data_IF_717223023196
#
_entry.id   IF_717223023196
#
_cell.length_a   1.000
_cell.length_b   1.000
_cell.length_c   1.000
_cell.angle_alpha   90.00
_cell.angle_beta   90.00
_cell.angle_gamma   90.00
#
_symmetry.space_group_name_H-M   'P 1'
#
loop_
_entity.id
_entity.type
_entity.pdbx_description
1 polymer ?
#
# COMPACT_ATOMS: atom_id res chain seq x y z
N UNK A 1 20.19 8.16 -4.17
CA UNK A 1 19.45 6.57 -3.38
C UNK A 1 18.74 7.29 -2.21
N UNK A 2 17.53 6.94 -1.92
CA UNK A 2 17.10 7.26 -0.53
C UNK A 2 17.23 6.26 0.39
N UNK A 3 17.41 6.76 1.47
CA UNK A 3 17.71 6.00 3.07
C UNK A 3 17.52 4.40 3.43
N UNK A 4 17.34 2.97 2.15
CA UNK A 4 16.93 1.99 2.26
C UNK A 4 17.49 1.31 3.91
N UNK A 5 18.31 1.88 4.87
CA UNK A 5 18.67 1.52 5.95
C UNK A 5 17.68 2.32 6.95
N UNK A 6 17.62 3.49 6.16
CA UNK A 6 16.37 4.28 7.58
C UNK A 6 14.97 3.42 7.23
N UNK A 7 15.00 3.34 6.17
CA UNK A 7 13.50 2.49 5.81
C UNK A 7 13.50 1.15 6.55
N UNK A 8 14.40 0.56 6.64
CA UNK A 8 14.91 -1.12 7.03
C UNK A 8 14.64 -0.76 8.73
N UNK A 9 15.27 0.16 9.22
CA UNK A 9 15.41 0.32 10.54
C UNK A 9 13.88 0.63 11.18
N UNK A 10 13.08 1.26 10.66
CA UNK A 10 11.62 1.76 11.10
C UNK A 10 10.58 0.17 10.58
N UNK A 11 11.08 -0.75 9.59
CA UNK A 11 10.75 -2.30 9.89
C UNK A 11 11.18 -2.97 10.44
N UNK A 12 12.05 -2.59 11.27
CA UNK A 12 12.78 -3.68 11.96
C UNK A 12 11.82 -3.85 13.56
N UNK A 13 10.92 -3.06 13.79
CA UNK A 13 10.66 -2.72 14.85
C UNK A 13 9.23 -3.80 14.98
N UNK A 14 8.39 -3.72 16.19
CA UNK A 14 7.10 -4.77 16.27
C UNK A 14 6.38 -4.55 15.12
N UNK A 15 5.15 -4.83 14.68
CA UNK A 15 4.47 -4.92 13.85
C UNK A 15 3.36 -3.22 13.95
N UNK A 16 3.01 -2.76 15.42
CA UNK A 16 1.64 -2.13 15.80
C UNK A 16 3.46 -0.91 15.62
N UNK A 17 4.20 -0.59 16.27
CA UNK A 17 4.98 0.51 15.82
C UNK A 17 5.94 1.00 14.90
N UNK A 18 5.54 0.66 14.08
CA UNK A 18 5.86 0.85 12.39
C UNK A 18 4.99 1.89 11.96
N UNK A 19 5.79 2.90 11.99
CA UNK A 19 5.06 4.68 11.70
C UNK A 19 4.69 4.57 10.22
N UNK A 20 3.43 4.62 9.78
CA UNK A 20 2.78 3.84 8.29
C UNK A 20 2.73 5.38 7.96
N UNK A 21 2.93 6.73 8.23
CA UNK A 21 2.68 8.18 7.90
C UNK A 21 4.94 7.92 7.17
N UNK A 22 5.50 8.06 8.23
CA UNK A 22 6.69 8.33 7.70
C UNK A 22 7.44 7.28 6.92
N UNK A 23 6.67 5.95 6.75
CA UNK A 23 7.24 4.92 5.77
C UNK A 23 6.87 5.13 4.57
N UNK A 24 5.34 5.59 4.55
CA UNK A 24 5.07 6.16 3.40
C UNK A 24 5.27 7.27 2.83
N UNK A 25 5.95 8.31 3.48
CA UNK A 25 6.80 9.42 2.99
C UNK A 25 8.03 8.72 2.45
N UNK A 26 9.19 8.34 2.77
CA UNK A 26 10.24 7.94 2.76
C UNK A 26 9.69 6.86 1.28
N UNK A 27 8.82 6.23 1.16
CA UNK A 27 8.66 5.58 -0.36
C UNK A 27 8.35 6.90 -1.29
N UNK A 28 8.28 7.87 -0.68
CA UNK A 28 7.84 9.27 -1.54
C UNK A 28 9.21 9.77 -1.78
N UNK A 29 10.23 9.76 -0.93
CA UNK A 29 11.48 9.91 -0.94
C UNK A 29 11.93 9.35 -2.09
N UNK A 30 11.84 7.95 -2.99
CA UNK A 30 12.14 7.76 -4.45
C UNK A 30 12.46 8.44 -5.42
N UNK A 31 10.92 8.86 -5.53
CA UNK A 31 10.53 10.04 -6.36
C UNK A 31 10.60 11.72 -6.30
N UNK A 32 10.92 11.95 -4.90
CA UNK A 32 11.23 13.26 -4.21
C UNK A 32 12.38 13.07 -3.72
N UNK A 33 13.34 13.10 -3.89
CA UNK A 33 14.77 12.81 -3.36
C UNK A 33 14.81 14.27 -1.47
N UNK A 34 14.46 15.58 -2.50
CA UNK A 34 14.72 16.56 -1.47
C UNK A 34 12.94 16.66 -0.21
N UNK A 35 12.31 15.17 -0.39
CA UNK A 35 10.75 15.13 0.50
C UNK A 35 11.39 15.73 1.92
N UNK A 36 10.99 16.87 2.15
CA UNK A 36 11.10 17.73 3.78
C UNK A 36 10.18 16.64 4.70
N UNK A 37 10.49 15.15 5.00
CA UNK A 37 9.48 14.62 5.99
C UNK A 37 8.82 15.19 7.18
N UNK A 38 9.30 15.86 8.00
CA UNK A 38 8.94 16.28 8.99
C UNK A 38 7.87 17.24 8.76
N UNK A 39 7.71 18.59 7.93
CA UNK A 39 7.03 18.74 6.91
C UNK A 39 5.40 18.30 7.30
N UNK A 40 5.13 17.42 6.48
CA UNK A 40 4.37 16.64 5.95
C UNK A 40 3.27 15.46 7.12
N UNK A 41 4.62 15.47 8.07
CA UNK A 41 4.39 14.67 9.20
C UNK A 41 3.33 15.77 9.95
N UNK A 42 4.00 16.98 10.34
CA UNK A 42 3.57 17.99 10.76
C UNK A 42 1.99 18.51 10.21
N UNK A 43 1.94 18.43 8.96
CA UNK A 43 0.60 18.68 8.23
C UNK A 43 -0.45 17.58 8.79
N UNK A 44 -0.09 16.41 8.51
CA UNK A 44 -1.15 15.48 9.45
C UNK A 44 -1.23 15.84 10.63
N UNK A 45 -0.54 16.11 11.62
CA UNK A 45 -0.78 16.96 13.10
C UNK A 45 -1.81 18.14 13.14
N UNK A 46 -1.46 18.80 12.20
CA UNK A 46 -2.42 19.93 12.08
C UNK A 46 -3.71 19.92 11.88
N UNK A 47 -4.19 18.76 10.57
CA UNK A 47 -5.42 18.41 10.54
C UNK A 47 -6.15 17.56 11.98
N UNK A 48 -4.90 17.12 12.49
CA UNK A 48 -5.44 15.79 13.51
C UNK A 48 -5.95 17.29 14.88
N UNK A 49 -4.98 18.52 15.23
CA UNK A 49 -5.27 19.55 15.93
C UNK A 49 -6.51 20.12 14.99
N UNK A 50 -6.96 20.25 14.00
CA UNK A 50 -8.08 20.98 13.39
C UNK A 50 -9.44 20.07 13.91
N UNK A 51 -9.42 18.54 13.64
CA UNK A 51 -10.49 18.01 14.04
C UNK A 51 -10.65 17.92 15.45
N UNK A 52 -9.99 17.90 16.66
CA UNK A 52 -9.88 18.05 17.92
C UNK A 52 -10.50 19.39 18.17
N UNK A 53 -10.46 20.35 17.32
CA UNK A 53 -11.07 21.70 17.77
C UNK A 53 -12.51 21.57 17.69
N UNK A 54 -12.98 20.91 16.80
CA UNK A 54 -14.36 20.16 16.68
C UNK A 54 -15.21 19.07 17.29
N UNK A 55 -14.29 18.69 18.04
CA UNK A 55 -14.80 17.39 19.07
C UNK A 55 -15.79 18.35 19.93
N UNK A 56 -17.05 17.56 20.18
CA UNK A 56 -17.23 18.12 22.01
C UNK A 56 -16.63 17.19 22.90
N UNK A 57 -17.22 18.15 23.80
CA UNK A 57 -16.65 17.66 25.37
C UNK A 57 -17.15 15.85 25.82
N UNK A 58 -15.97 15.42 25.57
CA UNK A 58 -16.63 13.84 26.16
C UNK A 58 -16.91 12.99 24.64
N UNK A 59 -16.81 13.25 23.72
CA UNK A 59 -17.17 13.13 22.58
C UNK A 59 -16.69 11.83 22.47
N UNK A 60 -17.50 10.65 22.14
CA UNK A 60 -17.13 9.20 21.63
C UNK A 60 -16.67 9.07 20.31
N UNK A 61 -16.68 7.91 19.65
CA UNK A 61 -15.68 7.51 18.98
C UNK A 61 -16.95 7.79 17.43
N UNK A 62 -18.41 7.69 17.45
CA UNK A 62 -18.64 8.25 16.39
C UNK A 62 -18.81 9.36 16.35
N UNK A 63 -18.80 10.44 17.43
CA UNK A 63 -18.59 11.95 17.31
C UNK A 63 -16.90 12.54 16.04
N UNK A 64 -16.19 11.42 16.97
CA UNK A 64 -14.76 11.58 16.46
C UNK A 64 -14.96 11.59 15.02
N UNK A 65 -15.35 10.33 14.52
CA UNK A 65 -15.44 9.70 13.21
C UNK A 65 -16.02 10.80 12.28
N UNK A 66 -17.44 11.62 12.51
CA UNK A 66 -18.39 12.60 12.23
C UNK A 66 -17.25 13.51 12.16
N UNK A 67 -16.39 14.03 13.08
CA UNK A 67 -15.36 15.43 13.10
C UNK A 67 -14.46 15.00 11.70
N UNK A 68 -14.20 13.79 11.76
CA UNK A 68 -12.94 13.84 10.75
C UNK A 68 -12.90 13.58 9.94
N UNK A 69 -14.77 13.01 8.96
CA UNK A 69 -15.26 13.34 7.86
C UNK A 69 -15.46 14.64 7.75
N UNK A 70 -16.17 15.76 8.39
CA UNK A 70 -16.29 16.84 8.15
C UNK A 70 -14.82 18.04 8.06
N UNK A 71 -13.69 17.51 8.94
CA UNK A 71 -12.55 18.00 8.67
C UNK A 71 -11.85 17.66 7.33
N UNK A 72 -11.62 16.20 6.34
CA UNK A 72 -10.71 16.02 5.94
C UNK A 72 -11.30 16.16 4.54
N UNK A 73 -12.91 15.65 4.31
CA UNK A 73 -13.47 15.47 2.78
C UNK A 73 -14.07 17.12 2.61
N UNK A 74 -14.99 17.24 3.66
CA UNK A 74 -15.53 19.38 3.44
C UNK A 74 -15.09 20.05 3.90
N UNK A 75 -14.38 20.40 4.56
CA UNK A 75 -13.15 21.30 4.97
C UNK A 75 -12.26 21.48 4.33
N UNK A 76 -11.15 20.40 4.34
CA UNK A 76 -9.93 20.38 3.54
C UNK A 76 -10.00 19.77 1.77
N UNK A 77 -11.53 19.57 1.75
CA UNK A 77 -11.50 18.93 0.08
C UNK A 77 -11.27 17.68 -0.30
N UNK A 78 -10.79 16.61 0.54
CA UNK A 78 -9.94 15.70 0.39
C UNK A 78 -10.65 14.24 -0.60
N UNK A 79 -10.20 13.85 -1.96
CA UNK A 79 -11.50 13.14 -2.54
C UNK A 79 -10.82 12.03 -3.80
N UNK A 80 -11.66 11.02 -3.76
CA UNK A 80 -11.09 9.97 -4.52
C UNK A 80 -10.79 10.83 -5.91
N UNK A 81 -9.60 9.88 -6.59
CA UNK A 81 -9.13 9.97 -8.28
C UNK A 81 -9.62 8.88 -8.71
N UNK A 82 -11.03 9.62 -9.55
CA UNK A 82 -11.66 8.29 -10.56
C UNK A 82 -11.39 8.54 -11.75
N UNK A 83 -10.81 9.93 -11.97
CA UNK A 83 -10.68 10.53 -13.76
C UNK A 83 -9.14 9.81 -14.17
N UNK A 84 -8.10 9.75 -13.49
CA UNK A 84 -7.18 9.53 -13.38
C UNK A 84 -6.06 8.32 -12.34
N UNK A 85 -7.06 7.09 -12.57
CA UNK A 85 -6.74 6.40 -10.79
C UNK A 85 -4.91 5.92 -10.78
N UNK A 86 -4.69 5.74 -12.33
CA UNK A 86 -3.12 5.43 -12.28
C UNK A 86 -1.83 6.18 -12.49
N UNK A 87 -2.39 7.73 -12.07
CA UNK A 87 -1.10 8.43 -11.69
C UNK A 87 -0.65 8.06 -10.51
N UNK A 88 0.78 7.70 -10.75
CA UNK A 88 1.79 7.41 -9.75
C UNK A 88 1.59 8.46 -8.56
N UNK A 89 1.49 9.68 -8.87
CA UNK A 89 1.32 10.67 -7.81
C UNK A 89 0.16 10.21 -6.87
N UNK A 90 -0.79 9.73 -7.09
CA UNK A 90 -1.94 9.37 -5.93
C UNK A 90 -1.78 8.23 -4.91
N UNK A 91 -0.48 7.63 -5.10
CA UNK A 91 0.27 6.12 -4.38
C UNK A 91 1.21 6.67 -3.52
N UNK A 92 1.86 8.36 -3.89
CA UNK A 92 3.15 9.30 -2.94
C UNK A 92 2.42 9.97 -2.12
N UNK A 93 2.20 9.55 -0.72
CA UNK A 93 1.38 10.38 0.64
C UNK A 93 1.89 11.86 0.32
N UNK A 94 2.53 12.38 0.28
CA UNK A 94 3.07 14.26 0.13
C UNK A 94 2.33 14.69 -1.21
N UNK A 95 1.92 13.62 -2.28
CA UNK A 95 1.65 14.31 -3.62
C UNK A 95 -0.02 14.32 -2.73
N UNK A 96 -0.75 13.18 -2.33
CA UNK A 96 -1.95 13.30 -1.79
C UNK A 96 -2.61 14.43 -0.90
N UNK A 97 -1.44 14.70 -0.12
CA UNK A 97 -1.48 15.91 0.94
C UNK A 97 -1.49 17.10 0.14
N UNK A 98 -0.86 17.10 -0.39
CA UNK A 98 -0.48 18.53 -1.28
C UNK A 98 -1.86 19.05 -2.57
N UNK A 99 -2.18 17.74 -3.28
CA UNK A 99 -3.27 17.17 -4.11
C UNK A 99 -4.88 17.47 -3.30
N UNK A 100 -4.70 17.26 -2.18
CA UNK A 100 -5.89 16.51 -1.71
C UNK A 100 -6.63 15.53 -2.88
N UNK A 101 -6.00 14.73 -3.58
CA UNK A 101 -6.77 13.19 -4.28
C UNK A 101 -5.62 12.43 -4.28
N UNK A 102 -6.59 11.12 -3.89
CA UNK A 102 -6.13 10.03 -3.98
C UNK A 102 -6.20 9.10 -4.61
N UNK A 103 -5.53 7.58 -4.22
CA UNK A 103 -6.31 6.03 -4.61
C UNK A 103 -7.34 5.72 -2.78
N UNK A 104 -8.37 4.87 -2.96
CA UNK A 104 -8.21 4.21 -1.77
C UNK A 104 -7.39 3.93 -0.80
N UNK A 105 -6.30 3.49 -0.79
CA UNK A 105 -5.64 2.82 0.14
C UNK A 105 -5.00 4.36 0.91
N UNK A 106 -4.37 5.16 -0.10
CA UNK A 106 -3.55 6.56 0.37
C UNK A 106 -4.23 7.19 1.07
N UNK A 107 -5.72 7.55 1.04
CA UNK A 107 -6.54 7.88 1.73
C UNK A 107 -7.42 7.41 2.50
N UNK A 108 -7.07 6.34 2.54
CA UNK A 108 -6.93 5.10 3.86
C UNK A 108 -6.30 5.70 5.38
N UNK A 109 -4.81 5.48 4.71
CA UNK A 109 -3.78 6.19 5.16
C UNK A 109 -3.62 7.04 6.16
N UNK A 110 -4.00 8.10 5.12
CA UNK A 110 -4.08 9.65 5.96
C UNK A 110 -5.01 9.70 6.97
N UNK A 111 -6.63 9.01 6.55
CA UNK A 111 -7.77 8.65 7.35
C UNK A 111 -7.28 8.28 8.90
N UNK A 112 -6.24 6.71 8.91
CA UNK A 112 -6.60 6.48 9.68
C UNK A 112 -5.30 6.80 10.28
N UNK A 113 -3.92 8.05 10.01
CA UNK A 113 -3.05 8.55 10.42
C UNK A 113 -3.57 9.64 11.38
N UNK A 114 -4.52 10.39 11.03
CA UNK A 114 -5.25 11.73 11.49
C UNK A 114 -6.25 10.93 12.84
N UNK A 115 -6.94 9.46 12.28
CA UNK A 115 -7.73 9.11 13.32
C UNK A 115 -7.10 8.61 14.52
N UNK A 116 -5.23 8.03 14.50
CA UNK A 116 -4.97 7.52 15.40
C UNK A 116 -4.51 8.63 16.46
N UNK A 117 -3.94 9.88 15.42
CA UNK A 117 -3.57 11.27 16.54
C UNK A 117 -5.04 11.89 17.59
N UNK A 118 -6.15 11.51 17.08
CA UNK A 118 -7.48 12.01 17.67
C UNK A 118 -8.04 10.43 18.63
N UNK A 119 -7.14 9.27 18.77
CA UNK A 119 -7.10 8.48 19.53
C UNK A 119 -8.65 7.71 19.18
N UNK A 120 -8.99 7.37 17.82
CA UNK A 120 -9.77 6.67 17.10
C UNK A 120 -8.87 4.89 16.93
N UNK A 121 -9.83 4.32 17.34
CA UNK A 121 -8.82 2.75 17.06
C UNK A 121 -9.33 2.07 15.59
N UNK A 122 -8.62 2.54 14.68
CA UNK A 122 -8.98 2.25 13.37
C UNK A 122 -8.02 1.76 12.60
N UNK A 123 -8.41 0.13 11.71
CA UNK A 123 -7.60 -0.30 10.89
C UNK A 123 -8.08 -0.40 9.38
N UNK A 124 -6.62 -0.82 8.92
CA UNK A 124 -6.77 -0.59 7.44
C UNK A 124 -7.34 -1.97 7.22
N UNK A 125 -8.48 -2.38 6.45
CA UNK A 125 -9.19 -3.62 5.29
C UNK A 125 -8.38 -3.73 3.92
N UNK A 126 -7.99 -4.75 3.52
CA UNK A 126 -7.26 -5.02 1.93
C UNK A 126 -8.32 -5.67 1.35
N UNK A 127 -9.26 -4.83 1.38
CA UNK A 127 -10.50 -5.86 0.86
C UNK A 127 -10.57 -5.64 -1.10
N UNK A 128 -10.60 -7.01 -1.32
CA UNK A 128 -10.43 -7.29 -2.54
C UNK A 128 -11.22 -6.10 -3.71
N UNK A 129 -10.30 -5.72 -4.80
CA UNK A 129 -10.69 -4.59 -5.64
C UNK A 129 -10.72 -3.44 -5.17
N UNK A 130 -10.97 -2.90 -3.19
CA UNK A 130 -10.70 -1.86 -2.68
C UNK A 130 -9.54 -1.58 -1.55
N UNK A 131 -9.86 -0.79 -1.01
CA UNK A 131 -8.83 -0.35 0.50
C UNK A 131 -10.17 0.05 1.92
N UNK A 132 -10.55 -0.12 2.51
CA UNK A 132 -11.40 0.33 3.49
C UNK A 132 -10.91 0.75 4.81
N UNK A 133 -11.72 0.93 5.64
CA UNK A 133 -11.38 1.13 7.39
C UNK A 133 -12.44 1.01 8.44
N UNK A 134 -11.62 -0.06 9.39
CA UNK A 134 -12.90 -0.19 10.09
C UNK A 134 -12.17 0.50 11.14
N UNK A 135 -14.01 0.96 12.26
CA UNK A 135 -13.70 0.82 13.52
C UNK A 135 -14.16 0.27 14.15
N UNK A 136 -13.28 -0.14 15.38
CA UNK A 136 -13.62 -1.07 16.24
C UNK A 136 -14.76 -0.49 17.72
N UNK A 137 -15.80 -0.73 17.44
CA UNK A 137 -16.72 0.00 18.54
C UNK A 137 -16.80 -1.14 19.91
N UNK A 138 -17.25 -0.54 20.56
CA UNK A 138 -17.63 -1.63 22.19
C UNK A 138 -18.44 -2.92 21.80
N UNK A 139 -19.73 -2.81 20.73
CA UNK A 139 -20.33 -3.37 20.83
C UNK A 139 -20.17 -3.38 18.87
N UNK A 140 -19.62 -4.51 18.59
CA UNK A 140 -19.62 -4.52 17.19
C UNK A 140 -18.06 -4.05 15.99
N UNK A 141 -18.16 -3.39 14.63
CA UNK A 141 -17.76 -3.10 14.14
C UNK A 141 -18.19 -1.92 13.04
N UNK A 142 -17.69 -0.87 12.75
CA UNK A 142 -18.07 -0.25 11.48
C UNK A 142 -17.12 -0.12 10.06
N UNK A 143 -17.61 -0.49 9.11
CA UNK A 143 -16.62 -0.67 8.04
C UNK A 143 -16.87 1.36 7.15
N UNK A 144 -16.03 1.84 6.99
CA UNK A 144 -15.42 3.33 6.43
C UNK A 144 -14.93 2.96 5.11
N UNK A 145 -15.68 3.63 4.48
CA UNK A 145 -14.83 4.10 2.99
C UNK A 145 -14.05 5.29 2.82
N UNK A 146 -12.65 5.61 3.12
CA UNK A 146 -12.45 7.52 3.02
C UNK A 146 -12.08 7.39 1.45
N UNK A 147 -12.50 6.69 0.66
CA UNK A 147 -12.30 6.92 -0.86
C UNK A 147 -13.69 7.34 -1.27
N UNK A 148 -15.06 7.41 -0.57
CA UNK A 148 -15.93 7.90 -0.69
C UNK A 148 -16.89 8.82 0.45
N UNK A 149 -15.57 9.35 0.79
CA UNK A 149 -15.82 10.87 1.99
C UNK A 149 -16.21 10.18 3.56
N UNK A 150 -15.55 9.15 3.83
CA UNK A 150 -15.76 8.57 4.83
C UNK A 150 -16.20 7.82 5.39
N UNK A 151 -17.72 7.07 4.44
CA UNK A 151 -19.03 6.63 4.74
C UNK A 151 -18.86 5.16 5.24
N UNK A 152 -20.01 5.25 5.77
CA UNK A 152 -20.53 3.84 6.39
C UNK A 152 -20.67 2.81 4.96
N UNK A 153 -19.95 1.73 5.29
CA UNK A 153 -20.63 0.36 4.07
C UNK A 153 -20.91 0.00 4.89
N UNK A 154 -22.54 -0.89 4.17
CA UNK A 154 -23.51 -1.67 4.51
C UNK A 154 -22.39 -3.04 4.31
N UNK A 155 -23.27 -4.33 4.74
CA UNK A 155 -22.90 -5.49 4.73
C UNK A 155 -22.98 -6.04 3.06
N UNK A 156 -24.10 -5.50 2.75
CA UNK A 156 -25.29 -5.53 1.34
C UNK A 156 -24.13 -5.05 0.28
N UNK A 157 -23.41 -3.85 0.42
CA UNK A 157 -22.99 -3.24 -0.32
C UNK A 157 -21.36 -3.83 -0.41
N UNK A 158 -21.17 -4.43 0.73
CA UNK A 158 -19.64 -5.37 0.96
C UNK A 158 -19.58 -6.22 0.01
N UNK A 159 -21.26 -7.14 0.15
CA UNK A 159 -21.02 -8.28 -0.60
C UNK A 159 -21.53 -7.85 -2.00
N UNK A 160 -21.93 -6.82 -2.38
CA UNK A 160 -22.32 -6.39 -4.14
C UNK A 160 -20.62 -6.23 -5.01
N UNK A 161 -19.73 -5.48 -3.97
CA UNK A 161 -18.14 -5.44 -4.20
C UNK A 161 -17.50 -6.46 -4.51
N UNK A 162 -17.67 -7.37 -3.37
CA UNK A 162 -17.38 -9.08 -3.78
C UNK A 162 -17.73 -9.47 -5.04
N UNK A 163 -18.89 -9.41 -5.25
CA UNK A 163 -19.39 -10.00 -6.83
C UNK A 163 -19.34 -9.38 -8.06
N UNK A 164 -18.69 -8.21 -7.73
CA UNK A 164 -18.36 -7.55 -8.61
C UNK A 164 -16.81 -8.33 -9.27
N UNK A 165 -15.62 -8.13 -8.45
CA UNK A 165 -14.24 -8.42 -7.88
C UNK A 165 -14.20 -10.02 -8.32
N UNK A 166 -15.16 -11.07 -7.33
CA UNK A 166 -14.63 -12.57 -7.68
C UNK A 166 -14.95 -12.96 -8.75
N UNK A 167 -14.51 -13.34 -9.50
CA UNK A 167 -15.78 -14.22 -10.51
C UNK A 167 -16.31 -15.40 -10.01
N UNK A 168 -17.40 -15.86 -10.01
CA UNK A 168 -18.21 -16.92 -9.95
C UNK A 168 -17.84 -18.24 -9.89
N UNK A 169 -16.33 -18.53 -10.77
CA UNK A 169 -15.52 -20.05 -11.14
C UNK A 169 -14.78 -20.14 -10.35
N UNK A 170 -14.27 -18.88 -9.74
CA UNK A 170 -12.94 -18.80 -8.44
C UNK A 170 -13.67 -19.40 -7.19
N UNK A 171 -14.73 -19.84 -6.97
CA UNK A 171 -14.93 -20.36 -6.06
C UNK A 171 -16.00 -21.89 -6.11
N UNK A 172 -14.72 -22.66 -5.63
CA UNK A 172 -14.96 -24.44 -5.89
C UNK A 172 -16.09 -24.74 -4.96
N UNK A 173 -16.67 -23.66 -4.38
CA UNK A 173 -17.65 -24.67 -3.34
C UNK A 173 -18.71 -23.77 -2.53
N UNK A 174 -18.91 -22.18 -3.13
CA UNK A 174 -19.52 -21.56 -2.77
C UNK A 174 -20.05 -20.41 -3.27
N UNK A 175 -21.66 -20.08 -3.79
CA UNK A 175 -21.51 -18.02 -4.26
C UNK A 175 -20.89 -17.69 -3.95
N UNK A 176 -20.32 -16.39 -4.51
CA UNK A 176 -19.19 -15.05 -3.63
C UNK A 176 -20.39 -14.70 -2.66
N UNK A 177 -21.78 -14.48 -2.72
CA UNK A 177 -22.57 -13.87 -2.01
C UNK A 177 -22.67 -15.02 -0.87
N UNK A 178 -22.11 -16.20 -0.65
CA UNK A 178 -22.50 -16.44 0.48
C UNK A 178 -20.92 -17.00 1.40
N UNK A 179 -19.91 -15.90 0.66
CA UNK A 179 -18.92 -16.37 1.59
C UNK A 179 -18.78 -15.64 2.73
N UNK A 180 -18.22 -16.31 4.07
CA UNK A 180 -18.26 -15.67 4.56
C UNK A 180 -17.52 -14.42 4.58
N UNK A 181 -18.30 -13.04 5.17
CA UNK A 181 -17.87 -11.89 4.72
C UNK A 181 -16.46 -11.13 6.06
N UNK A 182 -16.60 -11.87 7.05
CA UNK A 182 -15.29 -11.41 8.07
C UNK A 182 -14.13 -11.95 7.49
N UNK A 183 -13.70 -12.82 6.64
CA UNK A 183 -12.14 -13.05 6.19
C UNK A 183 -11.60 -12.39 5.35
N UNK A 184 -13.16 -11.24 4.55
CA UNK A 184 -12.80 -10.41 4.30
C UNK A 184 -12.71 -8.61 4.77
N UNK A 185 -12.55 -8.98 5.97
CA UNK A 185 -12.53 -7.89 7.07
C UNK A 185 -12.08 -7.96 7.75
N UNK A 186 -11.04 -8.80 7.66
CA UNK A 186 -9.67 -8.99 8.96
C UNK A 186 -8.69 -7.45 9.09
N UNK A 187 -8.16 -7.05 10.24
CA UNK A 187 -7.23 -5.96 9.70
C UNK A 187 -6.31 -5.98 8.71
N UNK A 188 -5.34 -5.69 8.08
CA UNK A 188 -4.17 -5.40 7.45
C UNK A 188 -3.36 -5.30 8.74
N UNK A 189 -2.19 -5.63 8.50
CA UNK A 189 -0.81 -5.55 9.38
C UNK A 189 -0.15 -4.00 8.19
N UNK A 190 0.55 -3.75 8.56
CA UNK A 190 1.48 -2.18 8.25
C UNK A 190 2.46 -2.31 7.63
N UNK A 191 2.77 -3.10 7.01
CA UNK A 191 3.74 -4.44 6.10
C UNK A 191 2.68 -4.47 4.90
N UNK A 192 1.63 -5.34 5.41
CA UNK A 192 0.62 -5.37 4.24
C UNK A 192 0.10 -4.27 3.47
N UNK A 193 -0.23 -3.36 4.18
CA UNK A 193 -0.57 -1.84 3.47
C UNK A 193 0.87 -1.60 3.24
N UNK A 194 1.81 -1.08 3.56
CA UNK A 194 3.01 -0.93 2.41
C UNK A 194 3.27 -2.02 1.57
N UNK A 195 2.99 -3.02 1.59
CA UNK A 195 3.33 -3.54 0.70
C UNK A 195 2.39 -3.07 -0.58
N UNK A 196 0.82 -2.96 -0.17
CA UNK A 196 -0.23 -2.88 -1.17
C UNK A 196 -0.06 -1.74 -1.63
N UNK A 197 0.91 -0.45 -1.24
CA UNK A 197 0.64 1.14 -1.85
C UNK A 197 2.17 0.61 -3.09
N UNK A 198 3.40 -0.06 -2.83
CA UNK A 198 4.51 -0.31 -3.67
C UNK A 198 4.03 -1.18 -4.58
N UNK A 199 3.03 -2.21 -4.48
CA UNK A 199 2.42 -3.06 -5.29
C UNK A 199 1.71 -1.91 -6.56
N UNK A 200 0.82 -0.59 -6.26
CA UNK A 200 0.25 -0.17 -7.02
C UNK A 200 1.05 0.65 -7.60
N UNK A 201 2.59 1.00 -7.51
CA UNK A 201 3.62 1.76 -7.91
C UNK A 201 3.97 0.69 -8.92
N UNK A 202 4.77 -0.41 -8.49
CA UNK A 202 5.18 -1.49 -9.59
C UNK A 202 4.36 -1.67 -10.38
N UNK A 203 3.12 -1.54 -10.30
CA UNK A 203 2.14 -2.07 -11.42
C UNK A 203 2.19 -0.88 -12.22
N UNK A 204 2.26 0.73 -11.92
CA UNK A 204 2.21 1.40 -12.59
C UNK A 204 3.55 2.12 -13.57
N UNK A 205 4.48 1.00 -12.88
CA UNK A 205 5.63 1.65 -13.98
C UNK A 205 6.42 0.32 -14.75
N UNK A 206 5.99 -0.16 -13.97
CA UNK A 206 5.87 -1.96 -15.30
C UNK A 206 5.28 -1.08 -16.28
N UNK A 207 3.90 -1.12 -16.82
CA UNK A 207 3.01 -0.26 -17.50
C UNK A 207 3.43 0.60 -18.41
N UNK A 208 4.45 1.79 -17.64
CA UNK A 208 4.80 2.74 -18.18
C UNK A 208 6.10 2.65 -18.39
N UNK A 209 6.74 1.62 -18.56
CA UNK A 209 8.11 0.90 -19.13
C UNK A 209 9.30 1.85 -18.13
N UNK A 210 9.08 2.08 -16.62
CA UNK A 210 10.11 2.92 -16.14
C UNK A 210 10.66 1.93 -15.31
N UNK A 211 11.75 1.15 -15.61
CA UNK A 211 12.73 0.77 -14.75
C UNK A 211 13.08 0.51 -13.33
N UNK A 212 13.58 1.98 -13.89
CA UNK A 212 14.68 2.40 -12.49
C UNK A 212 13.98 2.73 -11.60
N UNK A 213 12.66 3.41 -11.62
CA UNK A 213 11.32 3.62 -10.52
C UNK A 213 11.05 2.20 -10.10
N UNK A 214 10.99 1.48 -11.32
CA UNK A 214 10.52 -0.19 -10.70
C UNK A 214 11.21 -0.82 -9.78
N UNK A 215 12.61 -0.97 -9.89
CA UNK A 215 14.03 -1.05 -9.38
C UNK A 215 14.04 -0.29 -7.97
N UNK A 216 13.26 0.94 -7.63
CA UNK A 216 13.29 1.64 -6.69
C UNK A 216 12.25 0.76 -5.91
N UNK A 217 11.14 0.44 -6.30
CA UNK A 217 9.49 -0.07 -5.88
C UNK A 217 10.20 -1.46 -5.56
N UNK A 218 10.52 -2.19 -6.26
CA UNK A 218 10.85 -3.56 -6.08
C UNK A 218 12.35 -4.11 -4.53
N UNK A 219 12.95 -2.70 -4.45
CA UNK A 219 14.30 -2.95 -3.31
C UNK A 219 13.54 -2.22 -1.90
N UNK A 220 12.44 -1.26 -1.84
CA UNK A 220 11.91 -1.32 -0.82
C UNK A 220 10.69 -2.87 -1.03
N UNK A 221 10.05 -3.11 -1.34
CA UNK A 221 8.94 -4.66 -1.06
C UNK A 221 9.84 -5.36 -0.66
N UNK A 222 11.18 -5.73 -1.54
CA UNK A 222 12.07 -6.90 -0.57
C UNK A 222 12.63 -6.50 1.25
N UNK A 223 12.22 -5.41 1.47
CA UNK A 223 12.66 -5.20 2.69
C UNK A 223 10.94 -4.86 3.61
N UNK A 224 10.06 -5.01 3.12
CA UNK A 224 8.30 -5.20 3.26
C UNK A 224 8.37 -6.51 3.27
N UNK A 225 8.55 -7.47 2.49
CA UNK A 225 8.47 -9.02 2.57
C UNK A 225 9.43 -9.58 1.79
N UNK A 226 10.50 -9.61 2.94
CA UNK A 226 11.60 -10.74 2.68
C UNK A 226 11.47 -11.55 1.91
N UNK A 227 10.17 -12.55 2.15
CA UNK A 227 10.30 -13.91 2.13
C UNK A 227 9.39 -13.68 0.43
N UNK A 228 9.42 -12.66 -0.03
CA UNK A 228 8.70 -12.64 -1.28
C UNK A 228 9.26 -12.73 -2.80
N UNK A 229 9.38 -13.96 -3.41
CA UNK A 229 10.05 -14.58 -4.04
C UNK A 229 9.34 -13.97 -4.92
N UNK A 230 8.37 -13.65 -5.77
CA UNK A 230 7.87 -13.36 -6.98
C UNK A 230 8.42 -11.98 -7.12
N UNK A 231 9.04 -10.50 -6.12
CA UNK A 231 9.83 -9.66 -6.28
C UNK A 231 11.23 -10.07 -6.42
N UNK A 232 11.45 -10.95 -5.83
CA UNK A 232 13.38 -11.20 -6.42
C UNK A 232 13.32 -11.43 -7.67
N UNK A 233 12.42 -12.12 -8.29
CA UNK A 233 12.42 -12.21 -9.71
C UNK A 233 12.00 -11.16 -11.05
N UNK A 234 10.78 -10.51 -10.17
CA UNK A 234 10.58 -9.34 -10.91
C UNK A 234 12.32 -8.04 -11.08
N UNK A 235 12.42 -8.37 -10.04
CA UNK A 235 14.08 -7.42 -9.66
C UNK A 235 15.27 -7.81 -10.48
N UNK A 236 15.16 -9.03 -10.51
CA UNK A 236 16.05 -10.08 -11.45
C UNK A 236 16.02 -9.65 -12.92
N UNK A 237 14.71 -9.59 -13.10
CA UNK A 237 14.30 -9.01 -14.80
C UNK A 237 14.56 -7.44 -15.10
N UNK A 238 14.59 -6.82 -14.05
CA UNK A 238 14.66 -5.01 -14.10
C UNK A 238 16.43 -5.13 -13.94
N UNK A 239 17.21 -5.69 -13.29
CA UNK A 239 18.26 -5.76 -13.12
C UNK A 239 18.93 -6.34 -14.65
N UNK A 240 18.25 -6.94 -15.27
CA UNK A 240 18.41 -7.46 -16.47
C UNK A 240 18.27 -6.45 -17.45
N UNK A 241 17.27 -5.64 -17.19
CA UNK A 241 16.58 -5.00 -18.68
C UNK A 241 17.67 -3.26 -18.22
N UNK A 242 18.63 -3.54 -17.24
CA UNK A 242 19.36 -2.27 -17.12
C UNK A 242 20.54 -2.21 -16.91
N UNK A 243 20.95 -3.75 -17.57
CA UNK A 243 22.34 -4.23 -17.65
C UNK A 243 23.09 -4.66 -16.24
N UNK A 244 22.11 -4.42 -16.05
CA UNK A 244 22.92 -4.97 -14.21
C UNK A 244 23.38 -6.39 -13.68
N UNK A 245 23.80 -7.03 -14.95
CA UNK A 245 23.87 -8.65 -15.46
C UNK A 245 24.04 -9.51 -14.26
N UNK A 246 24.99 -9.31 -13.61
CA UNK A 246 25.87 -9.96 -12.41
C UNK A 246 24.61 -9.68 -10.96
N UNK A 247 23.96 -8.56 -10.86
CA UNK A 247 22.75 -8.61 -9.78
C UNK A 247 21.44 -9.05 -10.20
N UNK A 248 20.92 -9.24 -11.79
CA UNK A 248 20.66 -9.72 -11.97
C UNK A 248 20.38 -11.13 -12.36
N UNK A 249 21.57 -11.91 -11.95
CA UNK A 249 21.86 -13.40 -12.04
C UNK A 249 21.90 -14.01 -10.43
N UNK A 250 22.16 -12.80 -9.29
CA UNK A 250 22.01 -13.30 -8.11
C UNK A 250 20.46 -13.90 -8.00
N UNK A 251 19.35 -12.28 -8.08
CA UNK A 251 18.38 -12.28 -7.76
C UNK A 251 17.45 -13.41 -8.41
N UNK A 252 17.84 -13.76 -9.55
CA UNK A 252 17.10 -15.06 -10.50
C UNK A 252 17.70 -16.18 -9.81
N UNK A 253 18.72 -16.30 -9.23
CA UNK A 253 19.37 -17.46 -8.64
C UNK A 253 18.79 -17.74 -7.21
N UNK A 254 18.39 -16.65 -6.21
CA UNK A 254 17.88 -16.78 -5.47
C UNK A 254 16.08 -16.79 -5.12
N UNK A 255 15.76 -16.61 -6.26
CA UNK A 255 14.45 -17.04 -6.49
C UNK A 255 14.24 -18.53 -7.02
N UNK A 256 14.85 -18.93 -7.74
CA UNK A 256 14.90 -20.59 -8.25
C UNK A 256 15.67 -21.43 -7.55
N UNK A 257 16.27 -20.89 -6.30
CA UNK A 257 16.48 -21.64 -5.06
C UNK A 257 15.53 -21.58 -4.25
N UNK A 258 14.57 -20.65 -3.85
CA UNK A 258 13.43 -20.55 -3.32
C UNK A 258 12.45 -21.39 -3.84
N UNK A 259 12.16 -21.15 -5.11
CA UNK A 259 11.04 -21.58 -5.87
C UNK A 259 11.64 -22.69 -6.76
N UNK A 260 12.03 -23.95 -6.54
CA UNK A 260 12.48 -24.96 -7.67
C UNK A 260 11.42 -25.12 -8.73
N UNK A 261 10.21 -25.75 -8.24
CA UNK A 261 9.05 -25.74 -8.79
C UNK A 261 8.01 -25.02 -9.33
N UNK A 262 8.66 -23.29 -9.05
CA UNK A 262 7.20 -22.75 -9.85
C UNK A 262 7.31 -22.81 -11.41
N UNK A 263 5.66 -22.44 -12.14
CA UNK A 263 5.99 -23.05 -13.33
C UNK A 263 6.61 -22.31 -14.60
N UNK A 264 7.47 -21.00 -14.11
CA UNK A 264 8.01 -20.61 -14.61
C UNK A 264 9.79 -20.47 -14.39
N UNK A 265 10.08 -21.45 -13.58
CA UNK A 265 11.65 -21.69 -12.90
C UNK A 265 12.50 -22.28 -14.15
N UNK A 266 12.02 -22.91 -15.65
CA UNK A 266 12.77 -23.32 -16.42
C UNK A 266 13.19 -22.04 -17.46
N UNK A 267 11.97 -21.00 -17.35
CA UNK A 267 12.76 -19.93 -18.19
C UNK A 267 13.39 -19.36 -17.36
N UNK A 268 13.47 -18.94 -16.40
CA UNK A 268 14.02 -18.33 -15.65
C UNK A 268 15.60 -18.80 -15.72
N UNK A 269 15.89 -20.19 -15.44
CA UNK A 269 17.10 -20.85 -15.49
C UNK A 269 17.72 -20.51 -17.03
N UNK A 270 16.87 -20.75 -18.13
CA UNK A 270 17.57 -20.25 -19.19
C UNK A 270 18.10 -18.73 -19.52
N UNK A 271 17.83 -17.51 -18.80
CA UNK A 271 17.64 -16.43 -18.60
C UNK A 271 19.19 -16.32 -18.08
N UNK A 272 19.09 -17.09 -17.04
CA UNK A 272 20.49 -17.42 -16.00
C UNK A 272 21.31 -17.46 -16.82
N UNK A 273 21.22 -19.13 -17.63
CA UNK A 273 22.61 -19.18 -18.56
C UNK A 273 23.13 -17.82 -19.74
N UNK A 274 22.07 -17.32 -20.20
CA UNK A 274 22.33 -15.91 -21.21
C UNK A 274 23.26 -14.99 -19.95
N UNK A 275 22.93 -14.50 -19.32
CA UNK A 275 22.95 -13.57 -18.41
C UNK A 275 24.70 -13.75 -17.94
N UNK A 276 24.68 -14.94 -17.69
CA UNK A 276 26.15 -15.94 -17.38
C UNK A 276 27.28 -15.49 -18.34
N UNK A 277 26.77 -15.74 -19.42
CA UNK A 277 27.47 -15.88 -20.81
C UNK A 277 27.93 -14.02 -20.87
N UNK A 278 27.04 -13.34 -20.62
CA UNK A 278 27.12 -11.69 -20.65
C UNK A 278 28.17 -11.37 -19.86
N UNK A 279 28.25 -11.93 -18.38
CA UNK A 279 29.05 -11.75 -17.70
C UNK A 279 30.51 -12.21 -17.84
N UNK A 280 30.36 -13.14 -18.36
CA UNK A 280 31.83 -13.71 -18.79
C UNK A 280 32.52 -12.83 -19.70
N UNK A 281 31.37 -12.43 -20.56
CA UNK A 281 32.33 -11.68 -22.04
C UNK A 281 32.86 -10.14 -21.03
N UNK A 282 32.20 -9.88 -20.07
CA UNK A 282 32.27 -8.09 -19.80
C UNK A 282 33.64 -8.12 -18.23
N UNK A 283 34.06 -9.59 -18.27
CA UNK A 283 35.39 -9.91 -17.87
C UNK A 283 36.33 -10.06 -19.02
#
# INVERSE_FOLDING_TARGET
MADLQAFEKILSGKEEKIDLALACLMIAQDAYPELALDRYLGDIERMAVRVRAQLPAGGGAEERVVALNQVLFDDLGYVGNTQDYYDPRNSYLNEVIERRTGIPITLAILYMEVGRRIGLPLAGISFPGHFLVRLKLRRGMVVLDPFSGGAPVSEDELRERLQRVIPEDATDRLPVSALPLDQFLEPATNRQILARVLRNLKGIYRETGKPERMLEVLNRMLLVAPEASAELRDRGFVYHRLECYRAALKDLADYVEREPDAPDSDEVRVRMMELSSLCARLN
#
